data_IF_514212739790
#
_entry.id   IF_514212739790
#
_cell.length_a   1.000
_cell.length_b   1.000
_cell.length_c   1.000
_cell.angle_alpha   90.00
_cell.angle_beta   90.00
_cell.angle_gamma   90.00
#
_symmetry.space_group_name_H-M   'P 1'
#
loop_
_entity.id
_entity.type
_entity.pdbx_description
1 polymer ?
#
# COMPACT_ATOMS: atom_id res chain seq x y z
N UNK A 1 -23.34 -20.27 50.92
CA UNK A 1 -22.44 -20.82 51.50
C UNK A 1 -21.64 -20.94 49.68
N UNK A 2 -20.40 -19.72 49.71
CA UNK A 2 -19.23 -19.50 48.33
C UNK A 2 -18.58 -20.39 48.99
N UNK A 3 -18.16 -21.07 47.76
CA UNK A 3 -16.60 -21.79 47.66
C UNK A 3 -15.90 -21.04 46.70
N UNK A 4 -14.63 -20.36 47.07
CA UNK A 4 -13.72 -20.12 46.39
C UNK A 4 -12.87 -21.47 45.81
N UNK A 5 -12.50 -21.04 44.55
CA UNK A 5 -11.17 -21.68 44.14
C UNK A 5 -9.97 -20.95 43.51
N UNK A 6 -8.64 -21.42 44.54
CA UNK A 6 -7.69 -20.33 44.13
C UNK A 6 -7.07 -20.93 43.11
N UNK A 7 -6.57 -20.29 42.56
CA UNK A 7 -5.51 -20.96 41.33
C UNK A 7 -4.32 -20.30 41.49
N UNK A 8 -3.56 -21.50 41.84
CA UNK A 8 -1.86 -20.76 42.24
C UNK A 8 -0.97 -20.93 40.70
N UNK A 9 -0.31 -19.75 40.47
CA UNK A 9 0.21 -19.99 39.35
C UNK A 9 1.55 -20.27 39.70
N UNK A 10 2.34 -20.79 39.19
CA UNK A 10 3.90 -21.32 38.93
C UNK A 10 4.80 -20.28 37.94
N UNK A 11 5.24 -19.57 38.63
CA UNK A 11 6.45 -19.34 37.82
C UNK A 11 7.43 -19.75 37.78
N UNK A 12 8.15 -20.17 36.62
CA UNK A 12 9.27 -20.92 36.22
C UNK A 12 10.08 -19.82 35.67
N UNK A 13 11.22 -19.08 36.55
CA UNK A 13 11.91 -18.14 36.43
C UNK A 13 13.46 -19.01 35.58
N UNK A 14 14.32 -18.67 34.62
CA UNK A 14 15.05 -19.42 34.22
C UNK A 14 16.19 -17.94 34.46
N UNK A 15 17.24 -18.09 35.19
CA UNK A 15 18.02 -16.75 34.97
C UNK A 15 19.75 -17.10 33.92
N UNK A 16 19.56 -16.35 33.34
CA UNK A 16 20.98 -16.50 32.43
C UNK A 16 21.75 -15.41 32.96
N UNK A 17 22.54 -15.62 33.44
CA UNK A 17 23.58 -13.89 33.74
C UNK A 17 24.74 -14.29 32.71
N UNK A 18 24.72 -13.48 31.80
CA UNK A 18 26.03 -12.56 31.23
C UNK A 18 26.40 -11.55 31.76
N UNK A 19 27.80 -11.37 32.21
CA UNK A 19 28.15 -10.22 32.45
C UNK A 19 29.48 -9.94 31.62
N UNK A 20 29.20 -8.69 31.39
CA UNK A 20 29.82 -7.79 30.54
C UNK A 20 29.84 -6.35 29.52
N UNK A 21 30.66 -5.61 30.38
CA UNK A 21 31.71 -4.58 30.11
C UNK A 21 30.10 -3.19 29.66
N UNK A 22 30.48 -1.85 30.35
CA UNK A 22 29.61 -0.52 29.32
C UNK A 22 30.47 0.16 28.42
N UNK A 23 30.01 0.46 27.38
CA UNK A 23 29.98 1.51 26.74
C UNK A 23 29.08 2.59 26.76
N UNK A 24 29.12 3.94 26.98
CA UNK A 24 28.25 4.52 26.55
C UNK A 24 28.62 5.56 25.29
N UNK A 25 27.49 5.15 24.52
CA UNK A 25 27.28 6.07 23.25
C UNK A 25 25.50 6.43 23.26
N UNK A 26 25.68 7.80 23.04
CA UNK A 26 24.92 8.76 22.88
C UNK A 26 23.70 8.42 21.66
N UNK A 27 22.17 8.52 21.50
CA UNK A 27 21.26 7.55 20.88
C UNK A 27 21.40 8.60 19.77
N UNK A 28 21.09 7.86 18.90
CA UNK A 28 20.41 8.36 16.96
C UNK A 28 19.45 7.15 17.60
N UNK A 29 17.49 7.42 17.15
CA UNK A 29 16.97 6.55 16.65
C UNK A 29 17.26 5.87 15.17
N UNK A 30 17.52 4.46 16.02
CA UNK A 30 17.37 3.49 14.82
C UNK A 30 16.18 2.66 14.70
N UNK A 31 15.25 2.84 13.49
CA UNK A 31 14.46 2.40 13.15
C UNK A 31 14.70 0.42 12.67
N UNK A 32 13.94 -0.46 13.68
CA UNK A 32 14.43 -1.67 13.79
C UNK A 32 13.96 -2.35 12.04
N UNK A 33 14.62 -2.40 12.00
CA UNK A 33 14.87 -3.48 10.27
C UNK A 33 14.25 -4.93 11.21
N UNK A 34 12.43 -5.11 10.50
CA UNK A 34 12.16 -6.38 10.24
C UNK A 34 12.36 -6.57 8.74
N UNK A 35 13.62 -7.59 8.41
CA UNK A 35 13.67 -8.21 7.17
C UNK A 35 13.03 -9.09 7.29
N UNK A 36 11.74 -9.35 6.86
CA UNK A 36 11.18 -10.32 5.92
C UNK A 36 11.95 -10.51 5.15
N UNK A 37 12.66 -11.71 4.79
CA UNK A 37 13.32 -12.25 3.47
C UNK A 37 12.64 -13.10 3.08
N UNK A 38 11.94 -12.35 2.19
CA UNK A 38 11.34 -13.83 0.72
C UNK A 38 12.97 -14.51 0.33
N UNK A 39 12.90 -15.58 0.51
CA UNK A 39 14.02 -16.38 -0.33
C UNK A 39 14.38 -16.02 -1.74
N UNK A 40 15.81 -15.46 -2.18
CA UNK A 40 16.01 -15.05 -3.26
C UNK A 40 16.11 -16.73 -4.16
N UNK A 41 15.22 -16.03 -5.14
CA UNK A 41 15.45 -16.78 -6.42
C UNK A 41 16.86 -16.65 -6.87
N UNK A 42 17.59 -17.80 -7.77
CA UNK A 42 18.48 -17.87 -8.29
C UNK A 42 19.41 -17.00 -9.15
N UNK A 43 19.36 -15.84 -9.30
CA UNK A 43 20.25 -14.84 -9.73
C UNK A 43 19.72 -14.60 -11.47
N UNK A 44 18.49 -15.15 -11.66
CA UNK A 44 17.45 -14.90 -12.29
C UNK A 44 17.01 -13.27 -12.87
N UNK A 45 17.59 -12.74 -14.15
CA UNK A 45 17.01 -11.02 -14.50
C UNK A 45 15.69 -10.97 -13.92
N UNK A 46 15.25 -10.58 -13.34
CA UNK A 46 13.85 -10.22 -12.61
C UNK A 46 12.82 -9.26 -13.72
N UNK A 47 13.55 -9.00 -14.72
CA UNK A 47 13.05 -8.25 -16.37
C UNK A 47 12.65 -7.34 -16.14
N UNK A 48 11.83 -6.32 -16.81
CA UNK A 48 11.08 -5.32 -16.98
C UNK A 48 9.77 -5.24 -15.42
N UNK A 49 9.69 -4.28 -14.76
CA UNK A 49 8.47 -4.27 -13.55
C UNK A 49 7.04 -3.71 -14.44
N UNK A 50 6.37 -3.84 -14.30
CA UNK A 50 5.14 -3.55 -14.61
C UNK A 50 4.03 -3.12 -13.73
N UNK A 51 3.60 -1.85 -13.52
CA UNK A 51 2.60 -1.62 -12.65
C UNK A 51 1.75 -1.45 -13.39
N UNK A 52 0.29 -2.31 -13.53
CA UNK A 52 -0.96 -2.02 -13.86
C UNK A 52 -2.21 -1.24 -12.59
N UNK A 53 -2.39 -0.62 -13.19
CA UNK A 53 -3.35 0.20 -12.56
C UNK A 53 -5.07 0.20 -13.39
N UNK A 54 -5.62 -0.26 -12.60
CA UNK A 54 -7.47 -0.97 -13.11
C UNK A 54 -7.89 0.08 -13.32
N UNK A 55 -8.89 -0.21 -14.30
CA UNK A 55 -10.28 0.89 -14.56
C UNK A 55 -10.98 0.35 -13.73
N UNK A 56 -11.63 0.21 -12.48
CA UNK A 56 -12.62 0.18 -11.82
C UNK A 56 -13.36 1.29 -11.24
N UNK A 57 -13.64 2.52 -11.79
CA UNK A 57 -14.59 3.18 -11.24
C UNK A 57 -13.61 4.15 -10.59
N UNK A 58 -14.04 5.06 -9.72
CA UNK A 58 -13.72 5.31 -8.54
C UNK A 58 -13.18 4.23 -6.87
N UNK A 59 -12.05 3.53 -7.78
CA UNK A 59 -11.60 2.35 -6.45
C UNK A 59 -10.45 2.06 -6.63
N UNK A 60 -10.15 1.88 -6.10
CA UNK A 60 -7.77 1.34 -6.02
C UNK A 60 -7.62 0.44 -6.01
N UNK A 61 -6.82 -0.38 -7.15
CA UNK A 61 -6.28 -1.28 -7.61
C UNK A 61 -5.12 -1.18 -8.21
N UNK A 62 -3.81 -1.65 -7.76
CA UNK A 62 -2.59 -2.02 -8.47
C UNK A 62 -1.58 -2.93 -8.48
N UNK A 63 -1.97 -3.59 -9.51
CA UNK A 63 -0.85 -4.50 -9.76
C UNK A 63 0.62 -4.65 -9.85
N UNK A 64 1.57 -4.87 -9.42
CA UNK A 64 2.90 -4.26 -9.58
C UNK A 64 3.71 -5.92 -9.75
N UNK A 65 4.53 -5.85 -10.69
CA UNK A 65 4.67 -7.21 -10.75
C UNK A 65 5.61 -7.51 -12.03
N UNK A 66 6.74 -8.25 -11.76
CA UNK A 66 7.65 -8.94 -13.05
C UNK A 66 8.14 -10.27 -12.72
N UNK A 67 9.30 -10.59 -13.15
CA UNK A 67 9.55 -12.56 -13.04
C UNK A 67 9.32 -13.11 -12.07
N UNK A 68 9.55 -12.61 -11.06
CA UNK A 68 10.17 -13.31 -10.04
C UNK A 68 9.10 -12.96 -8.68
N UNK A 69 8.17 -12.04 -8.47
CA UNK A 69 7.51 -11.14 -7.19
C UNK A 69 6.16 -10.60 -8.39
N UNK A 70 5.05 -10.91 -7.23
CA UNK A 70 3.88 -10.27 -7.90
C UNK A 70 3.11 -9.46 -6.56
N UNK A 71 2.72 -7.66 -6.64
CA UNK A 71 2.35 -7.28 -5.68
C UNK A 71 1.31 -6.32 -5.68
N UNK A 72 0.33 -6.68 -4.94
CA UNK A 72 -1.05 -5.72 -4.74
C UNK A 72 -1.31 -4.96 -3.97
N UNK A 73 -1.77 -3.53 -4.54
CA UNK A 73 -2.44 -2.66 -3.23
C UNK A 73 -3.55 -2.63 -3.47
N UNK A 74 -3.97 -2.59 -2.76
CA UNK A 74 -5.87 -2.48 -2.79
C UNK A 74 -6.41 -3.43 -3.90
N UNK A 75 -7.40 -4.02 -3.60
CA UNK A 75 -8.62 -4.62 -4.53
C UNK A 75 -10.23 -4.30 -5.28
N UNK A 76 -10.08 -2.74 -5.11
CA UNK A 76 -11.25 -2.50 -5.64
C UNK A 76 -12.57 -2.55 -4.77
N UNK A 77 -13.66 -2.26 -5.63
CA UNK A 77 -14.52 -2.56 -4.87
C UNK A 77 -15.14 -4.04 -4.80
N UNK A 78 -16.47 -4.53 -3.87
CA UNK A 78 -17.17 -5.83 -3.75
C UNK A 78 -17.66 -6.11 -5.37
N UNK A 79 -16.83 -7.36 -5.79
CA UNK A 79 -17.29 -7.80 -7.20
C UNK A 79 -16.26 -7.07 -8.41
N UNK A 80 -15.29 -6.50 -8.50
CA UNK A 80 -13.98 -5.85 -9.21
C UNK A 80 -13.00 -7.40 -9.20
N UNK A 81 -12.98 -7.34 -7.69
CA UNK A 81 -11.94 -8.94 -7.47
C UNK A 81 -11.50 -9.57 -8.78
N UNK A 82 -12.88 -9.88 -9.74
CA UNK A 82 -12.86 -10.70 -10.89
C UNK A 82 -12.28 -10.18 -12.13
N UNK A 83 -11.90 -8.78 -12.16
CA UNK A 83 -11.74 -8.41 -13.53
C UNK A 83 -9.90 -8.43 -13.19
N UNK A 84 -9.87 -8.17 -11.97
CA UNK A 84 -8.63 -8.84 -11.44
C UNK A 84 -7.49 -9.95 -11.70
N UNK A 85 -8.71 -11.15 -11.21
CA UNK A 85 -8.18 -12.57 -11.43
C UNK A 85 -8.01 -12.60 -12.67
N UNK A 86 -9.15 -12.17 -13.57
CA UNK A 86 -9.04 -12.23 -15.18
C UNK A 86 -7.38 -11.55 -16.06
N UNK A 87 -7.19 -10.59 -15.30
CA UNK A 87 -5.98 -10.26 -15.91
C UNK A 87 -4.43 -10.76 -15.41
N UNK A 88 -4.82 -11.18 -14.16
CA UNK A 88 -3.66 -12.00 -13.87
C UNK A 88 -3.46 -13.21 -14.60
N UNK A 89 -4.83 -13.98 -15.02
CA UNK A 89 -5.18 -15.25 -15.72
C UNK A 89 -4.49 -14.90 -17.07
N UNK A 90 -4.64 -13.59 -17.96
CA UNK A 90 -4.44 -13.45 -19.08
C UNK A 90 -3.18 -13.14 -19.30
N UNK A 91 -2.27 -13.33 -18.45
CA UNK A 91 -1.15 -12.65 -17.89
C UNK A 91 -0.12 -13.52 -17.69
N UNK A 92 -0.55 -14.47 -17.01
CA UNK A 92 0.00 -16.00 -16.51
C UNK A 92 0.98 -15.55 -15.05
N UNK A 93 -0.06 -15.14 -14.52
CA UNK A 93 0.20 -14.54 -13.05
C UNK A 93 -0.08 -15.60 -12.07
N UNK A 94 0.13 -16.12 -11.13
CA UNK A 94 -0.26 -17.51 -10.57
C UNK A 94 -0.88 -17.43 -9.44
N UNK A 95 0.20 -16.50 -8.39
CA UNK A 95 -0.54 -15.77 -7.28
C UNK A 95 0.01 -14.32 -6.68
N UNK A 96 -0.10 -14.33 -5.62
CA UNK A 96 0.14 -12.51 -5.19
C UNK A 96 1.05 -12.83 -3.87
N UNK A 97 2.05 -12.61 -3.89
CA UNK A 97 3.56 -12.27 -2.76
C UNK A 97 3.06 -11.85 -1.60
N UNK A 98 2.37 -10.13 -1.72
CA UNK A 98 2.23 -9.53 -0.95
C UNK A 98 0.92 -8.69 -1.27
N UNK A 99 -0.25 -8.69 -0.35
CA UNK A 99 -1.31 -8.01 -0.63
C UNK A 99 -1.14 -6.14 0.37
N UNK A 100 -1.17 -5.32 0.05
CA UNK A 100 -1.47 -4.07 0.63
C UNK A 100 -2.95 -3.52 0.75
N UNK A 101 -3.47 -3.60 2.12
CA UNK A 101 -4.97 -3.27 1.80
C UNK A 101 -4.27 -1.38 2.73
N UNK A 102 -4.65 -0.28 1.92
CA UNK A 102 -4.01 1.17 2.46
C UNK A 102 -5.00 1.39 3.69
N UNK A 103 -6.29 1.20 3.34
CA UNK A 103 -6.87 1.24 4.42
C UNK A 103 -8.59 0.71 4.09
N UNK A 104 -9.22 0.59 5.05
CA UNK A 104 -10.99 -0.83 4.70
C UNK A 104 -11.93 -0.20 4.46
N UNK A 105 -11.99 1.19 3.46
CA UNK A 105 -12.94 1.68 2.88
C UNK A 105 -13.02 0.33 1.55
N UNK A 106 -14.55 0.48 1.21
CA UNK A 106 -15.24 -0.68 0.52
C UNK A 106 -14.38 -0.80 -1.06
N UNK A 107 -14.24 0.82 -1.41
CA UNK A 107 -13.40 0.86 -2.89
C UNK A 107 -12.07 0.75 -2.70
N UNK A 108 -11.42 0.18 -2.05
CA UNK A 108 -9.72 -0.48 -1.35
C UNK A 108 -9.78 -1.79 -0.93
N UNK A 109 -10.62 -2.67 -0.25
CA UNK A 109 -10.76 -3.72 0.54
C UNK A 109 -12.01 -4.52 -0.56
N UNK A 110 -12.97 -4.21 -0.92
CA UNK A 110 -13.75 -4.93 -1.10
C UNK A 110 -13.78 -5.64 -2.06
N UNK A 111 -12.83 -6.15 -2.82
CA UNK A 111 -12.36 -6.64 -3.81
C UNK A 111 -11.60 -7.80 -3.30
N UNK A 112 -11.07 -7.80 -1.96
CA UNK A 112 -9.64 -8.44 -1.49
C UNK A 112 -10.63 -9.66 -1.14
N UNK A 113 -11.08 -9.96 -0.59
CA UNK A 113 -12.04 -11.47 -0.14
C UNK A 113 -12.02 -12.26 -1.60
N UNK A 114 -12.23 -11.92 -2.74
CA UNK A 114 -12.55 -12.57 -3.89
C UNK A 114 -11.34 -12.85 -4.75
N UNK A 115 -10.07 -12.09 -4.14
CA UNK A 115 -8.76 -12.67 -4.42
C UNK A 115 -8.15 -13.95 -3.92
N UNK A 116 -8.43 -13.21 -2.49
CA UNK A 116 -7.94 -14.31 -1.52
C UNK A 116 -8.41 -15.73 -1.26
N UNK A 117 -9.82 -15.96 -2.17
CA UNK A 117 -10.57 -17.00 -2.15
C UNK A 117 -10.17 -17.43 -3.40
N UNK A 118 -9.90 -17.01 -4.45
CA UNK A 118 -9.67 -17.73 -5.94
C UNK A 118 -7.98 -17.90 -6.69
N UNK A 119 -7.31 -16.58 -5.86
CA UNK A 119 -5.89 -17.12 -5.92
C UNK A 119 -4.74 -17.58 -4.42
N UNK A 120 -3.33 -18.08 -4.62
CA UNK A 120 -2.58 -17.93 -3.67
C UNK A 120 -2.18 -16.28 -3.01
N UNK A 121 -2.50 -16.08 -1.51
CA UNK A 121 -2.05 -14.73 -1.08
C UNK A 121 -1.32 -15.25 -0.12
N UNK A 122 -0.01 -14.97 -0.14
CA UNK A 122 1.10 -15.08 0.98
C UNK A 122 0.77 -14.67 2.32
N UNK A 123 0.89 -13.36 1.81
CA UNK A 123 0.67 -12.24 2.95
C UNK A 123 -0.30 -11.43 2.89
N UNK A 124 -0.78 -10.16 3.44
CA UNK A 124 -1.34 -9.53 3.82
C UNK A 124 -1.28 -8.36 4.55
N UNK A 125 -0.39 -7.04 4.37
CA UNK A 125 -0.35 -6.41 5.51
C UNK A 125 -1.20 -4.96 5.45
N UNK A 126 -1.91 -4.45 6.40
CA UNK A 126 -2.97 -3.31 6.88
C UNK A 126 -2.41 -2.79 8.10
N UNK A 127 -2.98 -1.21 7.51
CA UNK A 127 -2.97 -0.16 8.68
C UNK A 127 -3.75 -0.29 9.75
N UNK A 128 -3.25 -0.15 11.41
CA UNK A 128 -3.92 -0.52 12.46
C UNK A 128 -5.33 -0.76 12.45
N UNK A 129 -5.53 0.42 12.06
CA UNK A 129 -7.67 0.98 12.11
C UNK A 129 -7.78 0.23 11.37
N UNK A 130 -8.84 -0.49 11.96
CA UNK A 130 -9.74 -1.58 11.18
C UNK A 130 -11.07 -0.26 11.31
N UNK A 131 -11.70 -0.39 9.77
CA UNK A 131 -13.03 0.36 9.58
C UNK A 131 -14.32 -0.67 9.43
N UNK A 132 -15.19 -0.68 10.54
CA UNK A 132 -16.06 -1.78 10.51
C UNK A 132 -17.13 -1.92 9.49
N UNK A 133 -17.64 -2.75 8.92
CA UNK A 133 -17.84 -2.75 7.20
C UNK A 133 -18.43 -4.25 6.87
N UNK A 134 -19.35 -4.40 6.03
CA UNK A 134 -19.54 -5.89 5.55
C UNK A 134 -18.56 -6.43 4.63
N UNK A 135 -17.53 -5.46 3.86
CA UNK A 135 -16.25 -5.69 3.17
C UNK A 135 -15.45 -6.18 3.91
N UNK A 136 -15.05 -5.30 5.23
CA UNK A 136 -14.02 -6.10 6.36
C UNK A 136 -14.45 -7.27 6.86
N UNK A 137 -15.38 -7.67 6.98
CA UNK A 137 -16.00 -8.63 7.72
C UNK A 137 -16.02 -9.82 6.40
N UNK A 138 -16.36 -9.73 5.03
CA UNK A 138 -16.07 -10.66 3.95
C UNK A 138 -14.82 -10.86 4.31
N UNK A 139 -13.64 -10.18 4.17
CA UNK A 139 -12.19 -10.01 3.40
C UNK A 139 -11.19 -10.86 5.10
N UNK A 140 -12.32 -10.39 5.96
CA UNK A 140 -11.66 -11.08 7.74
C UNK A 140 -12.33 -12.51 7.85
N UNK A 141 -13.38 -12.70 7.11
CA UNK A 141 -14.03 -14.82 7.14
C UNK A 141 -13.04 -15.24 6.04
N UNK A 142 -13.00 -14.30 4.75
CA UNK A 142 -12.10 -15.14 3.93
C UNK A 142 -10.57 -15.26 4.25
N UNK A 143 -10.01 -14.62 4.95
CA UNK A 143 -8.58 -14.49 5.23
C UNK A 143 -8.73 -15.90 6.46
N UNK A 144 -9.76 -15.69 7.21
CA UNK A 144 -9.79 -17.41 8.72
C UNK A 144 -9.80 -18.67 7.29
N UNK A 145 -10.66 -18.50 6.72
CA UNK A 145 -10.87 -19.77 5.76
C UNK A 145 -9.55 -20.28 5.39
N UNK A 146 -8.55 -19.21 4.47
CA UNK A 146 -7.82 -19.91 3.36
C UNK A 146 -6.75 -19.63 4.88
N UNK A 147 -6.70 -19.09 5.91
CA UNK A 147 -5.60 -19.09 6.73
C UNK A 147 -4.12 -18.55 5.76
N UNK A 148 -4.73 -16.86 5.76
CA UNK A 148 -3.29 -16.26 4.78
C UNK A 148 -3.28 -15.64 5.97
N UNK A 149 -1.74 -15.21 6.29
CA UNK A 149 -1.62 -14.34 7.50
C UNK A 149 -1.38 -13.15 7.30
N UNK A 150 -2.07 -12.22 7.99
CA UNK A 150 -2.40 -10.81 7.83
C UNK A 150 -1.67 -10.01 9.15
N UNK A 151 -0.94 -9.23 8.64
CA UNK A 151 -0.12 -8.22 9.48
C UNK A 151 -0.47 -6.76 9.51
N UNK A 152 -1.19 -6.23 10.85
CA UNK A 152 -0.74 -5.16 10.92
C UNK A 152 0.60 -4.17 11.32
N UNK A 153 0.46 -3.04 10.20
CA UNK A 153 1.59 -2.19 10.47
C UNK A 153 1.59 -1.62 11.35
N UNK A 154 2.41 -1.26 12.40
CA UNK A 154 2.38 -0.22 13.83
C UNK A 154 3.64 0.92 12.99
N UNK A 155 4.63 0.48 12.78
CA UNK A 155 5.77 1.05 12.45
C UNK A 155 5.82 1.29 10.57
N UNK A 156 7.10 2.38 10.21
CA UNK A 156 7.47 2.15 8.98
C UNK A 156 8.19 1.10 8.58
N UNK A 157 8.16 0.19 7.44
CA UNK A 157 8.45 -0.59 7.28
C UNK A 157 9.02 -1.07 5.84
N UNK A 158 10.08 -2.14 5.73
CA UNK A 158 10.32 -2.11 4.19
C UNK A 158 10.60 -3.40 3.78
N UNK A 159 9.81 -3.91 2.78
CA UNK A 159 10.12 -4.89 2.45
C UNK A 159 11.28 -5.41 0.90
N UNK A 160 11.01 -6.52 0.23
CA UNK A 160 12.05 -6.65 -0.29
C UNK A 160 11.49 -8.40 -1.61
N UNK A 161 11.21 -8.14 -2.73
CA UNK A 161 10.90 -9.17 -3.71
C UNK A 161 11.06 -8.58 -5.17
N UNK A 162 11.52 -9.94 -5.90
CA UNK A 162 12.21 -9.83 -7.05
C UNK A 162 12.79 -8.34 -7.44
N UNK A 163 13.86 -7.91 -7.10
CA UNK A 163 14.51 -6.52 -6.95
C UNK A 163 13.28 -5.39 -6.68
N UNK A 164 12.43 -5.91 -5.96
CA UNK A 164 11.00 -4.83 -6.15
C UNK A 164 11.48 -4.11 -4.52
N UNK A 165 11.57 -2.92 -4.06
CA UNK A 165 11.67 -2.49 -2.73
C UNK A 165 10.58 -1.92 -2.48
N UNK A 166 9.89 -1.85 -1.25
CA UNK A 166 8.63 -1.83 -0.68
C UNK A 166 8.59 -0.84 0.17
N UNK A 167 8.67 0.35 0.47
CA UNK A 167 8.66 1.19 1.42
C UNK A 167 7.48 1.54 2.12
N UNK A 168 7.10 1.19 3.29
CA UNK A 168 5.57 1.54 4.28
C UNK A 168 5.68 2.42 4.96
N UNK A 169 4.85 3.52 4.96
CA UNK A 169 4.60 4.62 5.86
C UNK A 169 3.21 4.79 6.42
N UNK A 170 3.60 4.20 7.84
CA UNK A 170 2.20 4.06 8.68
C UNK A 170 1.75 5.48 9.01
N UNK A 171 0.62 5.81 9.56
CA UNK A 171 0.07 6.69 9.96
C UNK A 171 0.73 7.06 11.53
N UNK A 172 0.48 8.16 11.71
CA UNK A 172 1.44 8.99 13.00
C UNK A 172 0.65 8.05 14.29
N UNK A 173 -0.81 7.76 14.50
CA UNK A 173 -1.44 7.90 15.12
C UNK A 173 -2.74 6.56 14.50
N UNK A 174 -2.78 5.54 15.74
CA UNK A 174 -3.97 4.55 15.18
C UNK A 174 -4.92 4.42 15.26
N UNK A 175 -5.88 5.85 15.66
CA UNK A 175 -6.93 6.44 15.45
C UNK A 175 -7.15 8.05 15.06
N UNK A 176 -7.72 8.65 14.23
CA UNK A 176 -7.77 10.18 14.01
C UNK A 176 -9.48 10.49 14.66
N UNK A 177 -9.50 11.53 14.46
CA UNK A 177 -11.00 11.75 15.26
C UNK A 177 -11.89 12.77 13.62
N UNK A 178 -10.99 12.97 12.76
CA UNK A 178 -11.41 13.10 11.35
C UNK A 178 -10.99 12.45 10.46
N UNK A 179 -12.11 11.70 9.78
CA UNK A 179 -11.44 10.62 8.67
C UNK A 179 -10.63 9.53 8.96
N UNK A 180 -11.32 8.77 10.35
CA UNK A 180 -10.09 7.67 11.04
C UNK A 180 -9.90 6.68 10.17
N UNK A 181 -10.34 6.14 9.18
CA UNK A 181 -10.02 5.48 7.52
C UNK A 181 -9.42 5.42 6.77
N UNK A 182 -9.57 7.20 6.52
CA UNK A 182 -8.64 7.61 5.05
C UNK A 182 -7.39 8.34 5.87
N UNK A 183 -7.19 8.59 7.33
CA UNK A 183 -6.00 9.24 7.94
C UNK A 183 -5.49 7.86 8.21
N UNK A 184 -5.75 6.88 8.34
CA UNK A 184 -4.97 5.51 8.49
C UNK A 184 -4.18 5.17 7.66
N UNK A 185 -4.82 5.57 6.30
CA UNK A 185 -4.08 4.69 4.69
C UNK A 185 -2.56 4.90 4.93
N UNK A 186 -2.04 3.69 4.42
CA UNK A 186 -0.91 2.73 4.17
C UNK A 186 -0.24 4.01 3.24
N UNK A 187 1.06 4.64 3.25
CA UNK A 187 1.44 5.61 2.13
C UNK A 187 2.40 4.42 1.54
N UNK A 188 2.44 4.08 0.46
CA UNK A 188 3.69 3.13 -0.17
C UNK A 188 4.54 3.70 -1.37
N UNK A 189 5.62 3.46 -0.95
CA UNK A 189 6.69 3.57 -2.37
C UNK A 189 7.56 2.03 -2.55
N UNK A 190 7.05 2.40 -4.22
CA UNK A 190 7.62 0.91 -4.77
C UNK A 190 8.36 1.29 -5.25
N UNK A 191 9.64 0.91 -5.12
CA UNK A 191 11.29 1.35 -6.07
C UNK A 191 11.75 0.03 -7.02
N UNK A 192 11.75 0.20 -7.85
CA UNK A 192 12.76 -0.47 -8.90
C UNK A 192 14.22 -0.11 -9.61
N UNK A 193 15.51 -0.49 -8.86
CA UNK A 193 16.90 0.15 -9.76
C UNK A 193 16.49 1.86 -9.68
N UNK A 194 16.78 2.46 -10.26
CA UNK A 194 16.17 4.10 -10.18
C UNK A 194 14.92 4.69 -10.46
N UNK A 195 14.11 3.69 -10.46
CA UNK A 195 12.30 4.41 -10.93
C UNK A 195 11.49 4.30 -9.70
N UNK A 196 11.00 4.94 -9.14
CA UNK A 196 10.20 4.57 -8.19
C UNK A 196 8.10 5.01 -8.40
N UNK A 197 7.48 4.32 -7.75
CA UNK A 197 5.88 4.74 -7.51
C UNK A 197 5.33 5.04 -6.33
N UNK A 198 4.34 6.19 -6.09
CA UNK A 198 4.11 6.43 -4.70
C UNK A 198 2.62 5.71 -4.68
N UNK A 199 2.15 5.16 -3.92
CA UNK A 199 0.78 5.02 -3.66
C UNK A 199 0.17 5.94 -2.84
N UNK A 200 -0.46 6.77 -2.41
CA UNK A 200 -1.08 7.51 -1.30
C UNK A 200 -2.51 6.74 -0.33
N UNK A 201 -2.90 5.77 -0.97
CA UNK A 201 -4.57 5.60 -0.73
C UNK A 201 -5.36 6.90 -0.69
N UNK A 202 -6.31 6.97 0.49
CA UNK A 202 -6.62 7.83 0.30
C UNK A 202 -6.68 9.01 1.68
N UNK A 203 -5.32 9.18 1.53
CA UNK A 203 -4.59 9.89 2.84
C UNK A 203 -5.45 11.35 2.18
N UNK A 204 -6.14 12.25 3.57
CA UNK A 204 -6.80 13.33 3.45
C UNK A 204 -5.16 13.75 4.25
N UNK A 205 -5.69 15.70 4.39
CA UNK A 205 -4.88 16.40 4.88
C UNK A 205 -3.89 16.45 6.02
N UNK A 206 -4.36 15.37 6.58
CA UNK A 206 -3.44 15.20 7.98
C UNK A 206 -2.80 14.31 7.85
N UNK A 207 -3.29 13.54 6.98
CA UNK A 207 -1.97 12.09 6.86
C UNK A 207 -1.03 12.38 5.79
N UNK A 208 -1.51 13.31 4.44
CA UNK A 208 -0.45 13.95 4.23
C UNK A 208 0.29 14.59 4.13
N UNK A 209 -0.24 15.57 5.73
CA UNK A 209 1.30 16.64 6.32
C UNK A 209 1.75 15.62 6.86
N UNK A 210 1.44 14.89 7.60
CA UNK A 210 2.61 13.79 8.53
C UNK A 210 3.42 13.44 7.01
N UNK A 211 2.66 12.85 6.37
CA UNK A 211 4.16 12.00 5.13
C UNK A 211 5.02 13.52 4.41
N UNK A 212 4.36 14.63 4.41
CA UNK A 212 5.18 15.81 4.00
C UNK A 212 6.43 15.70 4.93
N UNK A 213 6.22 15.46 6.38
CA UNK A 213 7.14 16.12 7.42
C UNK A 213 7.97 15.21 7.11
N UNK A 214 8.17 14.16 6.81
CA UNK A 214 9.18 12.82 6.12
C UNK A 214 9.94 13.55 5.14
N UNK A 215 9.91 14.34 4.49
CA UNK A 215 10.35 14.82 3.23
C UNK A 215 10.91 14.09 3.05
N UNK A 216 9.50 13.27 1.71
CA UNK A 216 9.90 12.30 0.93
C UNK A 216 10.86 12.48 -0.58
N UNK A 217 11.45 11.43 -0.61
CA UNK A 217 12.22 11.74 -2.01
C UNK A 217 11.39 12.05 -3.06
N UNK A 218 11.79 12.28 -4.11
CA UNK A 218 11.41 12.28 -5.64
C UNK A 218 10.60 11.07 -6.00
N UNK A 219 9.76 11.25 -6.79
CA UNK A 219 8.97 9.61 -7.38
C UNK A 219 8.51 10.26 -8.87
N UNK A 220 8.98 8.64 -10.12
CA UNK A 220 8.53 9.21 -11.45
C UNK A 220 6.79 9.37 -11.49
N UNK A 221 5.86 7.97 -10.53
CA UNK A 221 4.90 7.93 -10.36
C UNK A 221 3.96 8.03 -9.13
N UNK A 222 3.07 8.83 -9.19
CA UNK A 222 2.26 9.38 -8.21
C UNK A 222 0.29 8.61 -8.70
N UNK A 223 0.56 8.02 -7.63
CA UNK A 223 -1.65 7.59 -7.58
C UNK A 223 -1.65 8.73 -6.76
N UNK A 224 -2.48 9.95 -7.12
CA UNK A 224 -3.10 11.23 -6.13
C UNK A 224 -3.93 10.73 -5.37
N UNK A 225 -3.77 11.59 -4.18
CA UNK A 225 -4.76 11.38 -2.74
C UNK A 225 -5.93 11.21 -2.74
N UNK A 226 -7.01 10.24 -2.48
CA UNK A 226 -7.92 10.51 -2.49
C UNK A 226 -8.76 11.04 -3.90
N UNK A 227 -8.57 10.07 -4.88
CA UNK A 227 -9.14 10.01 -6.07
C UNK A 227 -9.34 11.27 -6.59
N UNK A 228 -7.95 11.95 -6.13
CA UNK A 228 -7.47 13.59 -6.85
C UNK A 228 -9.23 14.73 -6.20
N UNK A 229 -9.70 14.34 -5.05
CA UNK A 229 -10.49 15.34 -4.53
C UNK A 229 -9.57 16.54 -3.88
N UNK A 230 -10.04 17.61 -4.31
CA UNK A 230 -8.83 18.64 -4.07
C UNK A 230 -9.47 18.89 -2.04
N UNK A 231 -10.57 19.14 -1.94
CA UNK A 231 -11.25 19.50 -0.54
C UNK A 231 -11.07 18.63 0.50
N UNK A 232 -10.08 17.42 -0.21
CA UNK A 232 -9.73 16.47 0.85
C UNK A 232 -8.73 16.75 2.07
N UNK A 233 -7.42 17.61 0.45
CA UNK A 233 -5.79 17.94 1.01
C UNK A 233 -5.87 19.24 0.75
N UNK A 234 -6.33 20.03 0.80
CA UNK A 234 -6.84 21.96 0.68
C UNK A 234 -5.37 21.86 1.87
N UNK A 235 -4.45 23.05 0.69
CA UNK A 235 -3.50 23.60 1.49
C UNK A 235 -2.18 22.69 1.50
N UNK A 236 -1.99 21.12 1.49
CA UNK A 236 -0.73 20.72 1.23
C UNK A 236 -0.45 20.15 0.19
N UNK A 237 -1.68 20.09 -0.97
CA UNK A 237 -1.01 19.21 -2.47
C UNK A 237 0.14 20.25 -3.19
N UNK A 238 0.28 21.16 -3.40
CA UNK A 238 0.91 22.64 -3.66
C UNK A 238 2.49 21.78 -3.16
N UNK A 239 2.96 21.54 -1.72
CA UNK A 239 4.30 21.05 -1.18
C UNK A 239 4.21 20.03 -1.30
N UNK A 240 2.67 18.78 -1.49
CA UNK A 240 3.26 17.53 -1.51
C UNK A 240 3.98 17.24 -2.94
N UNK A 241 3.02 17.78 -3.79
CA UNK A 241 3.80 17.85 -5.50
C UNK A 241 5.27 18.83 -5.45
N UNK A 242 5.80 19.26 -4.84
CA UNK A 242 6.94 20.73 -5.10
C UNK A 242 7.67 19.22 -4.31
N UNK A 243 7.68 18.68 -3.65
CA UNK A 243 8.27 17.89 -2.82
C UNK A 243 8.55 16.44 -3.61
N UNK A 244 7.49 15.63 -4.33
CA UNK A 244 7.55 14.16 -4.99
C UNK A 244 7.98 14.58 -6.13
N UNK A 245 7.83 15.45 -6.88
CA UNK A 245 8.09 16.01 -8.06
C UNK A 245 7.73 14.90 -8.95
N UNK A 246 6.83 14.44 -9.57
CA UNK A 246 6.13 13.07 -10.01
C UNK A 246 6.44 13.93 -11.66
N UNK A 247 6.90 12.38 -12.51
CA UNK A 247 6.65 12.94 -14.41
C UNK A 247 5.58 12.41 -14.38
N UNK A 248 4.47 11.26 -13.93
CA UNK A 248 2.96 10.82 -14.14
C UNK A 248 2.59 10.64 -12.47
N UNK A 249 0.93 11.48 -13.31
CA UNK A 249 0.45 11.08 -11.85
C UNK A 249 -1.28 10.35 -12.57
N UNK A 250 -1.22 9.74 -11.91
CA UNK A 250 -2.72 8.56 -11.76
C UNK A 250 -3.87 8.82 -11.15
N UNK A 251 -4.72 9.38 -11.48
CA UNK A 251 -6.05 9.32 -11.00
C UNK A 251 -7.11 8.10 -11.07
N UNK A 252 -7.50 7.53 -9.80
CA UNK A 252 -8.67 6.26 -9.98
C UNK A 252 -9.87 7.56 -9.95
N UNK A 253 -10.73 7.04 -11.10
CA UNK A 253 -12.07 8.10 -11.10
C UNK A 253 -12.91 7.02 -11.78
N UNK A 254 -14.12 7.42 -11.70
CA UNK A 254 -15.35 7.31 -12.66
C UNK A 254 -15.53 8.06 -13.56
N UNK A 255 -16.35 8.06 -14.44
CA UNK A 255 -17.07 8.86 -15.40
C UNK A 255 -18.43 10.01 -14.61
N UNK A 256 -18.77 9.35 -13.52
CA UNK A 256 -19.78 10.15 -12.39
C UNK A 256 -18.86 10.82 -11.29
N UNK A 257 -17.97 10.22 -11.14
CA UNK A 257 -17.00 10.88 -10.01
C UNK A 257 -15.67 11.34 -10.31
N UNK A 258 -15.62 12.32 -11.07
CA UNK A 258 -14.16 12.96 -11.67
C UNK A 258 -13.34 13.48 -10.17
N UNK A 259 -12.31 13.93 -10.80
CA UNK A 259 -11.11 14.62 -10.33
C UNK A 259 -11.62 15.81 -9.85
N UNK A 260 -11.46 16.80 -9.21
CA UNK A 260 -11.71 17.84 -8.65
C UNK A 260 -10.59 18.75 -9.47
N UNK A 261 -11.12 19.86 -10.54
CA UNK A 261 -10.17 20.24 -11.24
C UNK A 261 -9.13 21.48 -10.96
N UNK A 262 -9.30 21.80 -9.30
CA UNK A 262 -8.15 22.54 -8.80
C UNK A 262 -7.38 21.48 -8.85
N UNK A 263 -7.09 20.38 -8.58
CA UNK A 263 -6.41 19.03 -8.59
C UNK A 263 -5.72 18.95 -10.27
N UNK A 264 -6.62 19.16 -11.06
CA UNK A 264 -5.95 18.75 -12.30
C UNK A 264 -5.17 20.28 -12.33
N UNK A 265 -5.65 21.55 -12.50
CA UNK A 265 -5.02 22.37 -12.91
C UNK A 265 -3.31 22.84 -11.99
N UNK A 266 -3.25 22.29 -10.99
CA UNK A 266 -2.30 21.63 -10.62
C UNK A 266 -0.86 20.73 -10.92
N UNK A 267 -2.03 19.94 -11.36
CA UNK A 267 -0.52 18.84 -11.78
C UNK A 267 -0.36 19.64 -13.51
N UNK A 268 -1.27 19.86 -14.27
CA UNK A 268 -1.01 20.48 -15.47
C UNK A 268 0.27 21.67 -15.42
N UNK A 269 -0.21 22.85 -14.68
CA UNK A 269 0.61 23.75 -14.12
C UNK A 269 2.24 23.39 -13.86
N UNK A 270 2.45 22.05 -13.41
CA UNK A 270 3.33 21.51 -12.96
C UNK A 270 4.58 20.96 -14.23
N UNK A 271 3.85 20.60 -15.45
CA UNK A 271 3.47 20.18 -16.99
C UNK A 271 4.14 18.22 -16.37
N UNK A 272 3.24 17.73 -15.38
CA UNK A 272 3.03 16.33 -15.04
C UNK A 272 2.25 16.01 -16.03
N UNK A 273 2.18 14.48 -16.34
CA UNK A 273 1.94 14.02 -17.29
C UNK A 273 0.08 13.13 -16.45
N UNK A 274 -0.65 13.73 -16.79
CA UNK A 274 -1.93 13.15 -16.32
C UNK A 274 -2.92 12.11 -16.69
N UNK A 275 -2.52 10.32 -16.22
CA UNK A 275 -3.60 9.50 -16.55
C UNK A 275 -4.97 9.92 -15.42
N UNK A 276 -5.77 8.98 -16.28
CA UNK A 276 -7.04 8.89 -15.59
C UNK A 276 -7.41 7.25 -15.97
N UNK A 277 -8.00 6.53 -14.88
CA UNK A 277 -8.82 5.45 -15.43
C UNK A 277 -9.63 5.07 -15.90
N UNK A 278 -10.17 6.48 -15.76
CA UNK A 278 -11.68 6.53 -16.27
C UNK A 278 -11.89 6.22 -17.64
N UNK A 279 -10.77 6.55 -18.36
CA UNK A 279 -10.52 6.38 -19.66
C UNK A 279 -9.71 5.05 -19.90
N UNK A 280 -9.68 4.33 -19.63
CA UNK A 280 -9.17 2.52 -19.45
C UNK A 280 -8.02 2.89 -18.40
N UNK A 281 -7.19 1.69 -17.95
CA UNK A 281 -6.01 1.09 -17.24
C UNK A 281 -5.42 2.24 -17.64
N UNK A 282 -4.30 1.93 -16.84
CA UNK A 282 -3.01 2.24 -17.28
C UNK A 282 -2.03 1.37 -16.54
N UNK A 283 -1.17 1.20 -17.87
CA UNK A 283 0.16 0.58 -17.56
C UNK A 283 1.40 1.21 -17.41
N UNK A 284 2.36 1.46 -16.29
CA UNK A 284 3.57 1.53 -16.63
C UNK A 284 4.56 0.54 -16.55
N UNK A 285 5.31 0.44 -17.65
CA UNK A 285 6.38 -0.15 -17.39
C UNK A 285 7.80 0.41 -17.30
N UNK A 286 8.67 -0.25 -16.24
CA UNK A 286 10.18 0.43 -15.84
C UNK A 286 11.15 -0.65 -16.25
N UNK A 287 12.46 -0.36 -16.96
CA UNK A 287 13.79 -1.18 -17.07
C UNK A 287 14.85 -1.13 -15.81
N UNK A 288 14.20 -0.31 -14.74
CA UNK A 288 14.96 -0.06 -13.75
C UNK A 288 15.95 1.56 -13.89
N UNK A 289 15.37 1.86 -14.99
CA UNK A 289 16.28 3.76 -14.94
C UNK A 289 15.01 4.43 -15.94
N UNK A 290 14.60 4.19 -16.45
CA UNK A 290 13.54 4.51 -16.80
C UNK A 290 11.78 4.29 -16.97
N UNK A 291 10.58 5.05 -16.96
CA UNK A 291 9.31 4.26 -16.87
C UNK A 291 8.20 5.12 -18.04
N UNK A 292 8.28 3.85 -18.70
CA UNK A 292 7.41 4.50 -19.92
C UNK A 292 5.50 4.02 -19.48
N UNK A 293 4.62 4.57 -19.79
CA UNK A 293 3.32 4.95 -19.28
C UNK A 293 2.48 4.44 -21.03
N UNK A 294 1.24 3.68 -20.54
CA UNK A 294 0.53 3.33 -21.35
C UNK A 294 -1.15 3.56 -21.15
N UNK A 295 -1.76 4.48 -21.78
CA UNK A 295 -3.08 4.21 -21.32
C UNK A 295 -3.66 3.20 -22.30
N UNK A 296 -4.43 2.42 -21.65
CA UNK A 296 -5.45 1.16 -22.52
C UNK A 296 -6.27 1.38 -22.75
N UNK A 297 -6.84 1.26 -24.10
CA UNK A 297 -8.33 1.62 -24.52
C UNK A 297 -9.06 0.49 -24.22
#
# INVERSE_FOLDING_TARGET
MKKIIKFVALMLTACLIFTGCNETDTGEGQGSKVTGAVQNHDGSDPGTLKVYCFELGKADSFLIYNNEATIIIDAGERGQGKDILQYMENNDIKGIDMMFITHFDKDHVGGAAKLIGNTEVKEVYTPVYIKPSDDYDNFSEKVKEKKTPVIALKENTSFEAGGIKIDVNVAAKEIYEESPSNNSSLIIRVSYGETSFLFTGDAESIRLKEYIATKPEKCNVVKMPYHGNYTKFMGCLDEFLDLVQPEYAVITSSKEEKEADETKELIEKRGIKLFRTRKGSVLFESDGKDVKAVQMS
#
